data_IF_264579985011
#
_entry.id   IF_264579985011
#
_cell.length_a   1.000
_cell.length_b   1.000
_cell.length_c   1.000
_cell.angle_alpha   90.00
_cell.angle_beta   90.00
_cell.angle_gamma   90.00
#
_symmetry.space_group_name_H-M   'P 1'
#
loop_
_entity.id
_entity.type
_entity.pdbx_description
1 polymer ?
#
# COMPACT_ATOMS: atom_id res chain seq x y z
N UNK A 1 -19.34 -76.06 11.87
CA UNK A 1 -17.51 -75.52 12.55
C UNK A 1 -17.75 -74.16 11.41
N UNK A 2 -17.73 -73.30 12.70
CA UNK A 2 -17.76 -71.75 11.82
C UNK A 2 -16.87 -71.59 11.61
N UNK A 3 -16.47 -70.43 10.79
CA UNK A 3 -15.46 -69.72 10.50
C UNK A 3 -15.38 -68.22 10.66
N UNK A 4 -14.67 -67.79 11.73
CA UNK A 4 -14.54 -66.14 12.08
C UNK A 4 -13.69 -65.69 11.44
N UNK A 5 -14.77 -64.66 10.53
CA UNK A 5 -14.20 -63.87 10.04
C UNK A 5 -13.11 -62.30 11.01
N UNK A 6 -11.84 -62.53 10.89
CA UNK A 6 -11.26 -61.64 11.56
C UNK A 6 -11.98 -59.81 10.73
N UNK A 7 -12.41 -59.42 10.97
CA UNK A 7 -12.86 -57.81 10.68
C UNK A 7 -11.22 -56.72 11.24
N UNK A 8 -10.42 -57.38 10.07
CA UNK A 8 -9.30 -56.36 10.05
C UNK A 8 -9.45 -55.20 9.27
N UNK A 9 -10.54 -53.93 9.95
CA UNK A 9 -10.64 -52.41 9.52
C UNK A 9 -9.03 -51.88 9.31
N UNK A 10 -8.12 -52.01 9.09
CA UNK A 10 -7.26 -51.23 9.33
C UNK A 10 -6.73 -50.70 7.57
N UNK A 11 -6.81 -49.47 7.96
CA UNK A 11 -6.84 -48.18 6.98
C UNK A 11 -5.68 -48.52 5.62
N UNK A 12 -4.61 -49.40 6.29
CA UNK A 12 -3.68 -50.21 5.49
C UNK A 12 -3.45 -50.66 4.27
N UNK A 13 -5.14 -51.70 4.32
CA UNK A 13 -5.84 -52.49 3.46
C UNK A 13 -6.72 -51.75 2.65
N UNK A 14 -6.98 -50.60 2.27
CA UNK A 14 -7.56 -49.96 1.54
C UNK A 14 -7.29 -49.90 0.10
N UNK A 15 -7.88 -50.09 -1.21
CA UNK A 15 -7.16 -50.33 -2.37
C UNK A 15 -6.68 -49.18 -2.68
N UNK A 16 -7.09 -47.27 -2.12
CA UNK A 16 -6.37 -46.50 -2.95
C UNK A 16 -4.71 -46.53 -2.27
N UNK A 17 -4.64 -47.18 -0.90
CA UNK A 17 -3.47 -47.01 -0.51
C UNK A 17 -2.34 -48.51 -1.28
N UNK A 18 -3.32 -49.37 -1.57
CA UNK A 18 -2.69 -50.60 -2.27
C UNK A 18 -1.73 -50.08 -3.89
N UNK A 19 -2.32 -48.99 -4.36
CA UNK A 19 -1.99 -48.29 -5.55
C UNK A 19 -0.06 -48.36 -5.54
N UNK A 20 0.63 -49.36 -5.52
CA UNK A 20 2.03 -49.53 -6.23
C UNK A 20 2.37 -48.42 -6.64
N UNK A 21 2.16 -47.37 -6.25
CA UNK A 21 3.67 -45.96 -6.74
C UNK A 21 4.85 -46.53 -6.69
N UNK A 22 5.56 -46.55 -7.56
CA UNK A 22 6.91 -47.01 -8.03
C UNK A 22 7.06 -47.71 -9.03
N UNK A 23 6.70 -47.47 -10.11
CA UNK A 23 7.50 -47.11 -11.57
C UNK A 23 7.89 -46.53 -11.87
N UNK A 24 9.82 -46.35 -11.78
CA UNK A 24 10.58 -44.61 -11.67
C UNK A 24 10.55 -44.61 -13.05
N UNK A 25 9.47 -44.03 -12.89
CA UNK A 25 9.63 -42.81 -14.55
C UNK A 25 10.37 -41.94 -14.32
N UNK A 26 11.10 -41.86 -14.80
CA UNK A 26 12.43 -40.62 -14.87
C UNK A 26 11.21 -39.27 -14.94
N UNK A 27 11.64 -38.91 -13.41
CA UNK A 27 10.64 -37.48 -12.90
C UNK A 27 11.30 -36.65 -13.03
N UNK A 28 12.00 -36.54 -14.25
CA UNK A 28 12.91 -34.98 -15.05
C UNK A 28 11.64 -34.77 -16.32
N UNK A 29 11.37 -35.97 -17.09
CA UNK A 29 10.38 -35.07 -18.02
C UNK A 29 8.95 -34.78 -16.99
N UNK A 30 8.08 -35.00 -16.70
CA UNK A 30 7.30 -34.10 -16.19
C UNK A 30 7.60 -32.68 -15.28
N UNK A 31 8.41 -32.67 -14.67
CA UNK A 31 8.75 -31.46 -14.27
C UNK A 31 9.38 -30.24 -14.96
N UNK A 32 10.30 -30.89 -16.02
CA UNK A 32 10.49 -29.86 -17.06
C UNK A 32 8.89 -29.14 -17.63
N UNK A 33 7.87 -29.84 -18.31
CA UNK A 33 6.62 -29.61 -18.95
C UNK A 33 6.36 -29.23 -17.73
N UNK A 34 6.28 -28.96 -16.68
CA UNK A 34 5.32 -27.91 -15.50
C UNK A 34 6.15 -27.23 -15.75
N UNK A 35 7.83 -26.57 -15.38
CA UNK A 35 7.93 -25.35 -15.28
C UNK A 35 7.61 -24.76 -16.74
N UNK A 36 7.79 -25.52 -18.06
CA UNK A 36 7.52 -24.86 -19.58
C UNK A 36 5.99 -24.13 -19.44
N UNK A 37 5.06 -25.38 -18.62
CA UNK A 37 4.02 -24.94 -18.45
C UNK A 37 3.47 -23.57 -17.28
N UNK A 38 4.16 -23.78 -16.41
CA UNK A 38 4.24 -22.57 -15.42
C UNK A 38 4.53 -20.76 -16.01
N UNK A 39 5.63 -21.54 -16.79
CA UNK A 39 6.17 -20.09 -17.46
C UNK A 39 4.99 -19.77 -18.54
N UNK A 40 4.37 -20.37 -19.38
CA UNK A 40 3.85 -20.05 -20.53
C UNK A 40 2.02 -19.63 -19.65
N UNK A 41 1.60 -20.28 -18.72
CA UNK A 41 0.49 -19.77 -18.08
C UNK A 41 0.70 -18.49 -17.02
N UNK A 42 1.77 -17.80 -17.01
CA UNK A 42 1.82 -16.69 -16.02
C UNK A 42 2.65 -15.53 -17.12
N UNK A 43 2.19 -15.54 -18.35
CA UNK A 43 2.79 -14.68 -19.13
C UNK A 43 2.73 -13.18 -18.93
N UNK A 44 3.69 -12.49 -18.40
CA UNK A 44 3.44 -11.04 -17.90
C UNK A 44 2.44 -10.47 -18.75
N UNK A 45 2.11 -10.81 -20.02
CA UNK A 45 1.81 -9.90 -21.50
C UNK A 45 -0.04 -10.73 -21.13
N UNK A 46 -0.24 -10.97 -20.43
CA UNK A 46 -1.49 -11.31 -20.48
C UNK A 46 -2.33 -10.76 -19.35
N UNK A 47 -1.42 -9.99 -18.57
CA UNK A 47 -2.04 -8.64 -17.59
C UNK A 47 -2.75 -7.71 -18.35
N UNK A 48 -4.14 -7.34 -18.11
CA UNK A 48 -4.88 -6.19 -18.63
C UNK A 48 -4.31 -4.73 -18.97
N UNK A 49 -3.63 -4.74 -17.76
CA UNK A 49 -2.80 -3.51 -17.65
C UNK A 49 -1.42 -3.68 -18.67
N UNK A 50 -0.88 -3.98 -19.24
CA UNK A 50 0.03 -4.12 -20.10
C UNK A 50 -0.39 -4.27 -21.31
N UNK A 51 -0.37 -3.22 -22.32
CA UNK A 51 -1.11 -2.53 -23.63
C UNK A 51 0.22 -2.54 -24.69
N UNK A 52 1.67 -2.88 -24.35
CA UNK A 52 2.75 -3.10 -24.95
C UNK A 52 2.79 -3.70 -25.69
N UNK A 53 3.13 -4.31 -26.82
CA UNK A 53 3.57 -5.74 -27.85
C UNK A 53 5.42 -5.99 -26.98
N UNK A 54 4.87 -7.55 -26.68
CA UNK A 54 6.04 -8.46 -26.23
C UNK A 54 7.31 -8.18 -26.93
N UNK A 55 8.11 -7.57 -26.32
CA UNK A 55 9.60 -7.49 -26.89
C UNK A 55 9.95 -8.94 -26.53
N UNK A 56 10.50 -9.46 -28.22
CA UNK A 56 11.38 -10.62 -28.47
C UNK A 56 11.98 -11.34 -27.43
N UNK A 57 13.16 -10.60 -26.42
CA UNK A 57 13.80 -10.66 -25.49
C UNK A 57 13.07 -10.78 -24.28
N UNK A 58 11.68 -10.12 -23.58
CA UNK A 58 11.53 -10.04 -22.37
C UNK A 58 10.37 -10.88 -22.17
N UNK A 59 11.23 -12.21 -21.82
CA UNK A 59 10.14 -13.18 -21.93
C UNK A 59 9.32 -13.54 -20.23
N UNK A 60 10.40 -12.87 -19.28
CA UNK A 60 10.33 -12.51 -17.97
C UNK A 60 9.50 -10.82 -17.11
N UNK A 61 8.75 -11.27 -16.12
CA UNK A 61 8.77 -9.59 -15.13
C UNK A 61 9.52 -9.04 -15.01
N UNK A 62 10.69 -9.99 -14.62
CA UNK A 62 12.32 -9.42 -14.34
C UNK A 62 13.02 -8.71 -15.59
N UNK A 63 13.20 -9.17 -16.68
CA UNK A 63 13.75 -8.79 -17.93
C UNK A 63 12.83 -7.82 -18.48
N UNK A 64 11.92 -7.51 -18.14
CA UNK A 64 10.87 -6.59 -19.01
C UNK A 64 11.58 -4.97 -17.75
N UNK A 65 11.37 -5.46 -16.17
CA UNK A 65 11.67 -4.68 -15.13
C UNK A 65 12.77 -3.97 -15.22
N UNK A 66 14.10 -4.87 -15.67
CA UNK A 66 15.51 -4.02 -15.69
C UNK A 66 15.43 -3.87 -17.41
N UNK A 67 15.33 -3.87 -18.41
CA UNK A 67 14.81 -2.97 -19.46
C UNK A 67 14.44 -1.75 -19.36
N UNK A 68 13.45 -1.59 -18.77
CA UNK A 68 12.59 -0.47 -18.62
C UNK A 68 12.96 0.42 -17.08
N UNK A 69 13.94 -0.13 -16.10
CA UNK A 69 14.95 0.58 -15.00
C UNK A 69 16.17 1.01 -16.13
N UNK A 70 16.49 0.35 -17.27
CA UNK A 70 17.87 1.06 -18.01
C UNK A 70 17.20 2.06 -18.68
N UNK A 71 16.13 2.08 -19.42
CA UNK A 71 15.78 3.31 -20.50
C UNK A 71 15.14 4.70 -19.69
N UNK A 72 15.33 4.72 -18.04
CA UNK A 72 14.90 5.93 -17.56
C UNK A 72 16.30 6.63 -17.20
N UNK A 73 16.56 7.99 -17.53
CA UNK A 73 17.14 8.20 -16.84
C UNK A 73 17.09 8.91 -15.46
N UNK A 74 18.42 9.50 -14.83
CA UNK A 74 18.04 9.89 -13.78
C UNK A 74 17.26 11.46 -13.15
N UNK A 75 17.48 11.99 -14.72
CA UNK A 75 16.57 13.49 -14.63
C UNK A 75 15.43 13.43 -14.83
N UNK A 76 14.52 12.41 -15.71
CA UNK A 76 13.05 11.77 -15.79
C UNK A 76 12.64 10.63 -14.78
N UNK A 77 13.65 10.53 -13.60
CA UNK A 77 12.54 9.81 -12.37
C UNK A 77 12.72 11.19 -11.73
N UNK A 78 13.75 11.87 -11.39
CA UNK A 78 13.67 13.33 -10.42
C UNK A 78 12.27 14.60 -11.12
N UNK A 79 12.41 14.34 -12.22
CA UNK A 79 11.18 14.81 -12.98
C UNK A 79 9.60 14.44 -12.57
N UNK A 80 10.05 12.52 -12.41
CA UNK A 80 8.48 12.24 -12.04
C UNK A 80 8.62 12.98 -10.42
N UNK A 81 9.26 12.04 -9.46
CA UNK A 81 9.46 12.24 -8.30
C UNK A 81 8.72 13.67 -7.96
N UNK A 82 9.25 14.95 -8.74
CA UNK A 82 8.60 16.06 -8.43
C UNK A 82 7.11 16.08 -8.87
N UNK A 83 6.76 15.52 -9.71
CA UNK A 83 5.27 15.50 -10.61
C UNK A 83 4.39 14.71 -9.63
N UNK A 84 4.93 13.65 -9.01
CA UNK A 84 4.15 12.82 -8.05
C UNK A 84 3.95 13.86 -6.60
N UNK A 85 4.66 14.32 -5.81
CA UNK A 85 5.02 15.08 -4.67
C UNK A 85 3.84 16.10 -5.24
N UNK A 86 4.04 17.15 -6.54
CA UNK A 86 2.56 18.09 -6.67
C UNK A 86 1.22 17.85 -6.78
N UNK A 87 0.91 16.59 -7.69
CA UNK A 87 -0.31 15.98 -7.91
C UNK A 87 -0.46 15.52 -6.05
N UNK A 88 0.40 14.69 -4.91
CA UNK A 88 -0.25 14.62 -3.99
C UNK A 88 -1.13 15.60 -2.90
N UNK A 89 -0.56 16.63 -2.97
CA UNK A 89 -1.09 17.84 -2.56
C UNK A 89 -2.64 17.45 -2.89
N UNK A 90 -2.92 18.37 -4.16
CA UNK A 90 -4.50 18.47 -4.73
C UNK A 90 -5.44 17.07 -4.30
N UNK A 91 -4.94 15.73 -4.42
CA UNK A 91 -5.63 14.38 -4.32
C UNK A 91 -6.09 14.12 -2.86
N UNK A 92 -5.03 14.93 -1.74
CA UNK A 92 -5.36 15.44 -0.46
C UNK A 92 -6.82 15.96 -0.29
N UNK A 93 -6.69 17.39 -0.96
CA UNK A 93 -7.89 18.25 -0.75
C UNK A 93 -9.11 17.47 -1.11
N UNK A 94 -9.15 16.13 -1.58
CA UNK A 94 -10.53 15.38 -2.01
C UNK A 94 -11.18 15.02 -0.96
N UNK A 95 -9.69 14.11 -0.46
CA UNK A 95 -10.15 13.07 1.10
C UNK A 95 -10.56 14.62 1.95
N UNK A 96 -10.40 15.29 1.77
CA UNK A 96 -10.64 16.06 3.20
C UNK A 96 -12.31 16.68 3.04
N UNK A 97 -12.30 16.88 1.68
CA UNK A 97 -13.92 17.02 1.33
C UNK A 97 -14.98 15.67 1.59
N UNK A 98 -14.41 14.72 1.02
CA UNK A 98 -14.89 13.50 1.03
C UNK A 98 -14.95 13.08 2.68
N UNK A 99 -14.22 13.10 3.68
CA UNK A 99 -14.49 13.06 4.98
C UNK A 99 -15.51 13.91 5.65
N UNK A 100 -15.93 14.80 5.00
CA UNK A 100 -16.67 15.80 5.75
C UNK A 100 -18.15 15.78 5.12
N UNK A 101 -18.48 15.26 4.06
CA UNK A 101 -20.14 15.04 3.48
C UNK A 101 -20.43 13.79 4.31
N UNK A 102 -21.16 13.77 5.25
CA UNK A 102 -22.25 12.63 5.69
C UNK A 102 -22.44 12.48 7.33
N UNK A 103 -21.84 13.05 8.29
CA UNK A 103 -21.49 13.10 9.79
C UNK A 103 -22.87 13.91 10.04
N UNK A 104 -24.11 13.41 10.48
CA UNK A 104 -24.60 14.07 11.61
C UNK A 104 -25.12 13.10 12.90
N UNK A 105 -24.73 13.71 13.94
CA UNK A 105 -25.09 13.29 15.18
C UNK A 105 -23.93 12.93 16.23
N UNK A 106 -23.83 12.38 17.04
CA UNK A 106 -23.23 12.56 18.46
C UNK A 106 -21.94 11.49 18.05
N UNK A 107 -22.52 10.22 17.61
CA UNK A 107 -21.39 9.65 17.01
C UNK A 107 -20.32 9.57 15.67
N UNK A 108 -20.98 10.68 15.24
CA UNK A 108 -20.79 10.87 13.64
C UNK A 108 -19.50 11.96 14.26
N UNK A 109 -20.23 13.14 15.45
CA UNK A 109 -18.81 13.74 16.05
C UNK A 109 -17.39 13.51 16.46
N UNK A 110 -17.37 11.55 17.00
CA UNK A 110 -16.51 10.93 17.76
C UNK A 110 -15.98 9.93 16.44
N UNK A 111 -16.34 9.73 15.94
CA UNK A 111 -16.10 7.96 14.66
C UNK A 111 -15.43 9.15 13.79
N UNK A 112 -16.01 9.67 13.06
CA UNK A 112 -15.67 10.61 11.71
C UNK A 112 -14.22 10.89 12.08
N UNK A 113 -13.62 12.13 12.92
CA UNK A 113 -12.49 12.31 13.16
C UNK A 113 -11.44 11.18 13.79
N UNK A 114 -12.14 10.26 14.36
CA UNK A 114 -10.91 9.65 15.12
C UNK A 114 -10.63 8.58 14.19
N UNK A 115 -11.55 7.95 13.19
CA UNK A 115 -11.17 6.52 12.74
C UNK A 115 -11.01 6.52 11.18
N UNK A 116 -12.51 7.42 10.65
CA UNK A 116 -12.83 7.85 9.03
C UNK A 116 -11.98 8.56 8.68
N UNK A 117 -11.95 9.92 8.81
CA UNK A 117 -11.12 11.18 8.67
C UNK A 117 -9.81 10.11 8.50
N UNK A 118 -8.97 9.95 9.45
CA UNK A 118 -7.99 9.45 9.15
C UNK A 118 -7.32 8.10 8.35
N UNK A 119 -8.42 7.34 8.56
CA UNK A 119 -8.44 6.11 7.26
C UNK A 119 -8.10 7.24 6.02
N UNK A 120 -9.20 7.88 5.55
CA UNK A 120 -9.18 8.10 4.43
C UNK A 120 -7.81 9.19 3.82
N UNK A 121 -7.47 10.01 4.99
CA UNK A 121 -5.96 10.58 4.56
C UNK A 121 -5.19 9.61 4.69
N UNK A 122 -4.43 9.30 4.84
CA UNK A 122 -3.31 7.99 5.34
C UNK A 122 -3.74 8.06 4.06
N UNK A 123 -4.89 7.44 3.48
CA UNK A 123 -4.62 6.35 1.88
C UNK A 123 -4.50 7.62 0.85
N UNK A 124 -4.66 8.53 0.92
CA UNK A 124 -4.86 9.63 0.28
C UNK A 124 -3.35 10.28 -0.05
N UNK A 125 -2.69 10.40 0.91
CA UNK A 125 -2.04 11.30 1.39
C UNK A 125 -0.61 10.21 0.47
N UNK A 126 -0.91 9.14 0.24
CA UNK A 126 0.16 7.65 -0.09
C UNK A 126 -0.10 7.46 -1.50
N UNK A 127 -1.66 7.56 -2.06
CA UNK A 127 -1.97 6.93 -2.98
C UNK A 127 -1.25 6.98 -4.32
N UNK A 128 -0.68 8.50 -4.84
CA UNK A 128 0.28 9.03 -5.55
C UNK A 128 1.87 8.15 -5.61
N UNK A 129 2.58 8.16 -4.63
CA UNK A 129 3.43 7.21 -4.47
C UNK A 129 3.13 5.65 -4.68
N UNK A 130 2.32 5.06 -3.92
CA UNK A 130 1.75 3.63 -4.14
C UNK A 130 1.51 3.33 -5.22
N UNK A 131 0.40 4.03 -6.36
CA UNK A 131 0.26 3.97 -7.94
C UNK A 131 1.40 4.19 -8.44
N UNK A 132 1.94 4.94 -8.59
CA UNK A 132 3.86 4.55 -9.14
C UNK A 132 4.51 3.99 -8.48
N UNK A 133 4.49 2.64 -7.15
CA UNK A 133 5.55 1.68 -7.06
C UNK A 133 4.79 0.49 -7.53
N UNK A 134 3.49 0.52 -7.69
CA UNK A 134 2.34 -0.53 -7.78
C UNK A 134 2.22 -0.63 -9.48
N UNK A 135 1.90 0.42 -10.63
CA UNK A 135 1.79 0.50 -11.47
C UNK A 135 3.19 0.72 -12.16
N UNK A 136 4.17 1.31 -11.92
CA UNK A 136 5.06 1.97 -13.05
C UNK A 136 6.47 1.85 -12.06
N UNK A 137 6.96 0.82 -11.27
CA UNK A 137 8.25 0.75 -10.12
C UNK A 137 9.59 1.07 -10.75
N UNK A 138 9.71 1.21 -11.89
CA UNK A 138 10.67 1.33 -12.34
C UNK A 138 11.09 3.16 -12.67
N UNK A 139 9.97 3.96 -12.83
CA UNK A 139 10.10 5.43 -12.57
C UNK A 139 10.95 5.69 -11.22
N UNK A 140 10.59 5.24 -10.32
CA UNK A 140 11.37 5.11 -9.06
C UNK A 140 12.94 4.53 -9.17
N UNK A 141 14.17 5.17 -8.89
CA UNK A 141 15.08 4.86 -8.65
C UNK A 141 16.00 4.42 -7.48
N UNK A 142 15.03 5.16 -6.74
CA UNK A 142 15.89 4.66 -5.22
C UNK A 142 14.82 5.27 -4.42
N UNK A 143 15.05 4.41 -2.77
CA UNK A 143 13.64 4.90 -2.11
C UNK A 143 13.66 5.94 -1.48
N UNK A 144 14.69 6.70 -1.39
CA UNK A 144 14.45 8.30 -0.82
C UNK A 144 13.16 8.71 -1.89
N UNK A 145 13.59 8.68 -3.43
CA UNK A 145 12.37 9.69 -3.78
C UNK A 145 11.39 9.17 -3.50
N UNK A 146 10.85 8.02 -2.99
CA UNK A 146 9.35 7.85 -2.50
C UNK A 146 9.72 8.45 -1.16
N UNK A 147 10.23 8.05 -0.30
CA UNK A 147 10.00 9.32 1.07
C UNK A 147 9.74 10.99 0.77
N UNK A 148 10.36 11.16 0.08
CA UNK A 148 9.98 12.79 -0.52
C UNK A 148 8.80 12.97 -1.22
N UNK A 149 8.47 12.07 -1.92
CA UNK A 149 7.01 12.00 -2.28
C UNK A 149 6.11 12.44 -1.13
N UNK A 150 6.14 11.25 -0.53
CA UNK A 150 5.23 11.00 0.77
C UNK A 150 5.22 12.25 1.74
N UNK A 151 6.69 12.66 2.18
CA UNK A 151 6.29 13.88 3.08
C UNK A 151 6.09 15.04 2.45
N UNK A 152 6.47 15.78 1.16
CA UNK A 152 5.80 16.07 0.26
C UNK A 152 4.13 16.18 0.62
N UNK A 153 3.26 15.24 0.49
CA UNK A 153 2.44 14.95 0.32
C UNK A 153 1.91 15.18 1.62
N UNK A 154 2.62 14.70 2.67
CA UNK A 154 2.07 15.04 4.38
C UNK A 154 2.19 16.10 4.37
N UNK A 155 2.62 17.44 3.82
CA UNK A 155 3.13 18.25 3.91
C UNK A 155 2.43 19.44 3.70
N UNK A 156 2.23 19.26 2.00
CA UNK A 156 1.24 19.59 1.63
C UNK A 156 -0.91 19.31 2.16
N UNK A 157 -0.72 18.49 2.68
CA UNK A 157 -1.95 18.51 3.00
C UNK A 157 -2.01 18.47 4.34
N UNK A 158 -1.06 18.70 5.26
CA UNK A 158 -1.19 19.77 6.13
C UNK A 158 -1.54 20.91 6.15
N UNK A 159 -0.53 21.62 4.96
CA UNK A 159 -0.84 23.14 4.39
C UNK A 159 -2.23 23.90 4.30
N UNK A 160 -3.32 22.53 3.19
CA UNK A 160 -4.51 22.70 2.99
C UNK A 160 -5.22 22.55 4.51
N UNK A 161 -4.98 21.51 5.41
CA UNK A 161 -5.87 21.31 6.12
C UNK A 161 -6.02 22.26 7.44
N UNK A 162 -4.58 22.94 7.69
CA UNK A 162 -4.73 23.64 8.73
C UNK A 162 -5.37 24.99 8.02
N UNK A 163 -5.41 25.20 6.96
CA UNK A 163 -5.81 26.59 6.20
C UNK A 163 -7.09 26.85 6.10
N UNK A 164 -7.67 25.75 6.06
CA UNK A 164 -9.31 25.37 6.13
C UNK A 164 -9.82 25.32 7.59
N UNK A 165 -9.02 24.80 8.35
CA UNK A 165 -9.33 24.99 9.93
C UNK A 165 -9.13 25.98 10.27
N UNK A 166 -8.10 27.46 9.84
CA UNK A 166 -8.09 28.23 10.31
C UNK A 166 -8.79 29.68 9.67
N UNK A 167 -9.30 29.21 8.27
CA UNK A 167 -10.29 30.56 7.91
C UNK A 167 -11.55 30.17 7.81
N UNK A 168 -11.86 28.59 8.04
CA UNK A 168 -13.22 27.91 7.76
C UNK A 168 -13.74 27.78 8.88
N UNK A 169 -13.25 26.90 9.80
CA UNK A 169 -13.64 26.37 10.75
C UNK A 169 -13.68 26.96 12.43
N UNK A 170 -12.50 27.94 12.42
CA UNK A 170 -12.37 28.37 13.56
C UNK A 170 -12.07 30.04 13.09
N UNK A 171 -13.18 31.16 13.20
CA UNK A 171 -12.72 32.42 12.35
C UNK A 171 -11.91 33.12 13.02
N UNK A 172 -11.65 32.52 14.45
CA UNK A 172 -11.09 33.61 15.40
C UNK A 172 -9.95 33.24 16.08
N UNK A 173 -8.85 32.69 15.24
CA UNK A 173 -8.05 31.16 16.48
C UNK A 173 -7.20 32.27 17.07
N UNK A 174 -7.05 31.28 18.14
CA UNK A 174 -5.99 31.95 19.34
C UNK A 174 -4.73 31.80 18.58
N UNK A 175 -3.65 32.43 19.11
CA UNK A 175 -1.97 32.63 18.39
C UNK A 175 -1.57 31.17 19.27
N UNK A 176 -1.55 30.86 20.10
CA UNK A 176 -1.51 29.27 20.47
C UNK A 176 -1.96 28.06 19.38
N UNK A 177 -3.37 28.71 18.68
CA UNK A 177 -3.63 27.14 18.40
C UNK A 177 -3.18 27.09 16.69
N UNK A 178 -2.93 28.68 16.46
CA UNK A 178 -2.47 29.02 15.18
C UNK A 178 -0.94 28.01 15.23
N UNK A 179 -0.19 28.05 16.08
CA UNK A 179 1.38 27.57 16.48
C UNK A 179 1.12 26.12 16.51
N UNK A 180 -0.19 25.93 17.37
CA UNK A 180 0.08 24.31 17.21
C UNK A 180 -0.47 23.75 15.99
N UNK A 181 -1.09 24.02 15.49
CA UNK A 181 -1.72 23.17 14.08
C UNK A 181 -0.76 23.46 12.43
N UNK A 182 0.41 24.77 12.77
CA UNK A 182 1.60 24.48 12.21
C UNK A 182 2.93 24.30 12.56
N UNK A 183 2.79 23.54 14.09
CA UNK A 183 3.77 22.82 14.17
C UNK A 183 3.61 21.51 14.33
N UNK A 184 2.85 20.87 15.39
CA UNK A 184 2.63 19.81 15.61
C UNK A 184 1.52 18.64 14.75
N UNK A 185 0.73 19.67 14.01
CA UNK A 185 -0.43 18.74 12.88
C UNK A 185 0.82 18.59 11.79
N UNK A 186 1.32 19.82 11.35
CA UNK A 186 2.20 19.66 10.07
C UNK A 186 3.56 18.49 10.29
N UNK A 187 4.10 18.56 11.94
CA UNK A 187 4.69 17.22 12.17
C UNK A 187 3.99 15.57 12.14
N UNK A 188 2.66 16.01 12.68
CA UNK A 188 1.69 14.55 12.76
C UNK A 188 1.59 14.05 11.03
N UNK A 189 1.23 15.09 10.22
CA UNK A 189 1.29 14.78 8.70
C UNK A 189 2.43 14.21 8.17
N UNK A 190 3.16 14.67 8.22
CA UNK A 190 4.48 14.42 7.55
C UNK A 190 4.64 12.86 8.54
N UNK A 191 4.69 12.91 9.45
CA UNK A 191 5.21 11.81 9.97
C UNK A 191 4.47 10.21 9.98
N UNK A 192 3.12 10.08 9.96
CA UNK A 192 2.13 9.62 9.02
C UNK A 192 2.59 9.12 7.88
N UNK A 193 2.92 10.09 7.57
CA UNK A 193 2.68 10.07 5.72
C UNK A 193 4.38 9.46 5.60
N UNK A 194 5.08 9.51 5.95
CA UNK A 194 6.60 8.60 6.08
C UNK A 194 6.28 7.19 6.55
N UNK A 195 5.60 6.97 7.65
CA UNK A 195 5.21 5.73 8.27
C UNK A 195 4.48 4.84 7.15
N UNK A 196 3.66 5.46 6.70
CA UNK A 196 2.97 4.64 5.43
C UNK A 196 3.65 4.77 4.33
N UNK A 197 4.75 5.44 3.94
CA UNK A 197 5.59 5.13 2.76
C UNK A 197 6.38 4.54 3.10
N UNK A 198 7.36 3.91 4.43
CA UNK A 198 8.11 3.12 4.14
C UNK A 198 7.37 1.36 3.83
N UNK A 199 5.97 1.12 3.78
CA UNK A 199 5.04 0.37 2.94
C UNK A 199 5.62 0.32 2.04
N UNK A 200 5.22 1.54 1.36
CA UNK A 200 5.29 1.99 0.03
C UNK A 200 7.07 1.54 -0.53
N UNK A 201 7.75 2.12 0.02
CA UNK A 201 8.94 1.69 0.26
C UNK A 201 9.95 0.03 -0.26
N UNK A 202 9.05 -0.46 0.86
CA UNK A 202 8.77 -2.14 1.01
C UNK A 202 8.24 -2.83 -0.69
N UNK A 203 7.24 -1.96 -0.44
CA UNK A 203 6.96 -2.89 -1.58
C UNK A 203 7.50 -3.06 -2.98
N UNK A 204 8.02 -1.31 -3.13
CA UNK A 204 9.15 -1.32 -4.57
C UNK A 204 10.46 -1.87 -4.22
N UNK A 205 10.79 -1.87 -3.15
CA UNK A 205 12.25 -2.53 -2.74
C UNK A 205 11.84 -3.68 -3.42
N UNK A 206 11.13 -5.21 -2.62
CA UNK A 206 10.79 -6.18 -2.69
C UNK A 206 10.44 -6.49 -4.26
N UNK A 207 9.61 -5.86 -5.24
CA UNK A 207 9.54 -5.64 -6.53
C UNK A 207 10.63 -5.48 -7.23
N UNK A 208 11.40 -4.55 -7.42
CA UNK A 208 13.03 -4.07 -7.91
C UNK A 208 14.21 -5.30 -7.55
N UNK A 209 14.21 -5.88 -6.51
CA UNK A 209 15.26 -6.73 -6.29
C UNK A 209 14.93 -8.49 -6.42
N UNK A 210 13.77 -8.56 -6.13
CA UNK A 210 13.15 -9.81 -6.76
C UNK A 210 12.75 -10.28 -7.97
N UNK A 211 12.44 -9.08 -8.75
CA UNK A 211 12.40 -8.92 -10.44
C UNK A 211 10.60 -9.72 -10.08
N UNK A 212 10.07 -9.61 -9.18
CA UNK A 212 8.54 -10.00 -9.10
C UNK A 212 7.11 -9.14 -9.16
N UNK A 213 5.96 -9.01 -9.24
CA UNK A 213 5.31 -8.21 -9.53
C UNK A 213 5.02 -7.92 -8.09
N UNK A 214 3.96 -6.50 -7.87
CA UNK A 214 4.14 -5.86 -6.25
C UNK A 214 3.24 -6.02 -5.35
N UNK A 215 3.59 -6.94 -4.20
CA UNK A 215 2.25 -6.97 -3.12
C UNK A 215 2.07 -5.75 -2.03
N UNK A 216 0.54 -5.29 -2.08
CA UNK A 216 0.46 -4.80 -1.70
C UNK A 216 0.54 -5.15 -0.03
N UNK A 217 0.23 -6.25 0.00
CA UNK A 217 0.02 -7.21 1.65
C UNK A 217 1.56 -6.46 2.19
N UNK A 218 2.31 -5.94 1.57
CA UNK A 218 3.82 -6.08 2.02
C UNK A 218 4.00 -4.71 2.99
N UNK A 219 3.09 -3.69 2.50
CA UNK A 219 2.50 -2.09 2.79
C UNK A 219 1.79 -2.14 3.70
N UNK A 220 0.79 -2.63 4.11
CA UNK A 220 -0.40 -2.63 4.71
C UNK A 220 -0.18 -2.15 6.33
N UNK A 221 1.05 -3.49 6.77
CA UNK A 221 1.01 -3.34 8.24
C UNK A 221 1.51 -1.64 8.90
N UNK A 222 2.54 -0.98 7.68
CA UNK A 222 2.92 0.42 7.93
C UNK A 222 1.73 1.44 7.62
N UNK A 223 0.84 1.41 6.59
CA UNK A 223 -0.47 2.13 6.02
C UNK A 223 -0.78 2.45 7.72
N UNK A 224 -1.59 0.92 8.43
CA UNK A 224 -1.81 0.61 9.73
C UNK A 224 -1.66 1.64 10.74
N UNK A 225 -0.36 1.38 10.74
CA UNK A 225 0.11 1.86 11.74
C UNK A 225 0.24 3.65 11.53
N UNK A 226 0.53 4.06 10.58
CA UNK A 226 0.29 5.80 10.19
C UNK A 226 -1.06 5.77 10.90
N UNK A 227 -2.22 5.16 10.31
CA UNK A 227 -3.81 5.60 10.65
C UNK A 227 -3.98 5.55 12.02
N UNK A 228 -3.37 4.44 13.12
CA UNK A 228 -3.89 4.29 14.14
C UNK A 228 -2.64 5.35 15.41
N UNK A 229 -1.81 5.56 14.61
CA UNK A 229 -1.20 7.05 15.41
C UNK A 229 -1.93 8.15 14.83
N UNK A 230 -2.38 8.62 13.90
CA UNK A 230 -3.07 9.24 13.63
C UNK A 230 -4.41 9.62 14.26
N UNK A 231 -5.14 8.49 14.17
CA UNK A 231 -6.75 8.53 15.07
C UNK A 231 -6.81 8.37 16.25
N UNK A 232 -5.40 8.02 17.11
CA UNK A 232 -5.09 8.07 18.54
C UNK A 232 -4.37 9.68 18.88
N UNK A 233 -4.22 10.11 18.07
CA UNK A 233 -4.08 11.97 18.21
C UNK A 233 -5.39 12.67 17.80
N UNK A 234 -5.91 12.40 16.86
CA UNK A 234 -7.50 12.83 16.84
C UNK A 234 -8.26 12.58 18.15
N UNK A 235 -8.10 11.05 18.83
CA UNK A 235 -9.33 10.97 19.82
C UNK A 235 -8.44 11.90 20.99
N UNK A 236 -6.88 11.85 21.21
CA UNK A 236 -6.56 12.50 21.92
C UNK A 236 -7.09 13.96 21.88
N UNK A 237 -6.84 14.23 21.32
CA UNK A 237 -7.54 16.21 20.79
C UNK A 237 -8.54 16.51 21.10
N UNK A 238 -9.83 15.53 20.18
CA UNK A 238 -11.35 15.43 21.38
C UNK A 238 -11.74 15.35 22.19
N UNK A 239 -10.41 14.18 22.69
CA UNK A 239 -11.15 14.16 24.78
C UNK A 239 -10.44 15.61 25.30
N UNK A 240 -9.66 16.03 25.15
CA UNK A 240 -9.11 17.48 25.51
C UNK A 240 -9.93 18.67 25.68
N UNK A 241 -10.15 18.59 24.53
CA UNK A 241 -11.62 19.88 23.82
C UNK A 241 -12.92 19.07 24.52
N UNK A 242 -12.85 18.30 24.72
CA UNK A 242 -14.41 17.78 25.83
C UNK A 242 -14.40 18.33 27.24
N UNK A 243 -12.84 17.99 28.15
CA UNK A 243 -12.51 17.62 29.56
C UNK A 243 -11.52 19.08 30.13
N UNK A 244 -10.53 19.66 29.03
CA UNK A 244 -10.15 20.20 29.76
C UNK A 244 -10.38 21.66 29.14
N UNK A 245 -12.18 22.04 29.07
CA UNK A 245 -12.19 23.79 28.50
C UNK A 245 -11.84 23.56 27.32
N UNK A 246 -12.70 24.34 26.40
CA UNK A 246 -12.13 24.38 25.11
C UNK A 246 -10.82 25.66 25.01
N UNK A 247 -9.85 25.25 23.47
CA UNK A 247 -8.99 25.82 23.72
C UNK A 247 -8.80 26.89 22.62
#
# INVERSE_FOLDING_TARGET
MGRNRSNDDSIENEPQFQRRFYDEQPIEEPLRALQDSEIAENSVWDEPNIKEAQPHDAVTYRSMLQQRMASITSIQSWGLTLLVAIVAGPLAIIGTFASHQGATGIAAGLLVPVLIAPLIEEIMKNASALWVAETHPHWFRSPVQIAICVLASGAAFAVVENFLYLHVYEPNPSPSLVQWRWTVCVALHMGCAFVAGLGTVRIWKTTVTQGTLPQLALGAPYMIAAMVIHGSYNAMAVLLELFAHPF
#
